data_IF_846231493209
#
_entry.id   IF_846231493209
#
_cell.length_a   1.000
_cell.length_b   1.000
_cell.length_c   1.000
_cell.angle_alpha   90.00
_cell.angle_beta   90.00
_cell.angle_gamma   90.00
#
_symmetry.space_group_name_H-M   'P 1'
#
loop_
_entity.id
_entity.type
_entity.pdbx_description
1 polymer ?
2 branched ?
3 water ?
#
# COMPACT_ATOMS: atom_id res chain seq x y z
N UNK A 40 -5.27 -10.43 23.58
CA UNK A 40 -5.84 -10.45 22.23
C UNK A 40 -6.26 -9.05 21.76
N UNK A 41 -5.75 -8.65 20.60
CA UNK A 41 -6.15 -7.38 20.02
C UNK A 41 -7.62 -7.44 19.63
N UNK A 42 -8.30 -6.31 19.78
CA UNK A 42 -9.76 -6.25 19.68
C UNK A 42 -10.14 -5.31 18.54
N UNK A 43 -10.91 -5.83 17.59
CA UNK A 43 -11.49 -4.97 16.58
C UNK A 43 -12.48 -4.01 17.24
N UNK A 44 -12.87 -2.97 16.50
CA UNK A 44 -13.71 -1.95 17.12
C UNK A 44 -15.13 -2.45 17.40
N UNK A 45 -15.54 -3.60 16.87
CA UNK A 45 -16.81 -4.20 17.26
C UNK A 45 -16.68 -5.10 18.51
N UNK A 46 -15.50 -5.12 19.13
CA UNK A 46 -15.24 -6.03 20.22
C UNK A 46 -14.82 -7.43 19.83
N UNK A 47 -14.93 -7.81 18.55
CA UNK A 47 -14.43 -9.12 18.14
C UNK A 47 -12.91 -9.13 18.19
N UNK A 48 -12.34 -10.32 18.37
CA UNK A 48 -10.91 -10.42 18.48
C UNK A 48 -10.29 -10.54 17.11
N UNK A 49 -9.10 -9.97 16.97
CA UNK A 49 -8.30 -10.11 15.75
C UNK A 49 -7.24 -11.17 16.00
N UNK A 50 -7.23 -12.22 15.19
CA UNK A 50 -6.22 -13.26 15.28
C UNK A 50 -5.34 -13.13 14.04
N UNK A 51 -4.09 -12.69 14.19
CA UNK A 51 -3.22 -12.53 13.02
C UNK A 51 -2.66 -13.85 12.56
N UNK A 52 -2.32 -13.90 11.28
CA UNK A 52 -1.54 -15.04 10.82
C UNK A 52 -0.12 -14.93 11.35
N UNK A 53 0.56 -16.09 11.40
CA UNK A 53 1.91 -16.21 11.91
C UNK A 53 2.90 -15.28 11.22
N UNK A 54 2.66 -14.99 9.95
CA UNK A 54 3.62 -14.27 9.12
C UNK A 54 3.32 -12.78 9.02
N UNK A 55 2.33 -12.29 9.75
CA UNK A 55 2.01 -10.87 9.73
C UNK A 55 3.12 -10.09 10.43
N UNK A 56 3.30 -8.81 10.07
CA UNK A 56 4.24 -7.98 10.80
C UNK A 56 3.81 -7.81 12.24
N UNK A 57 4.72 -7.30 13.06
CA UNK A 57 4.31 -7.01 14.43
C UNK A 57 3.30 -5.87 14.43
N UNK A 58 2.49 -5.84 15.48
CA UNK A 58 1.53 -4.76 15.69
C UNK A 58 1.51 -4.40 17.16
N UNK A 59 1.19 -3.14 17.44
CA UNK A 59 1.15 -2.65 18.81
C UNK A 59 0.43 -1.32 18.81
N UNK A 60 -0.34 -1.07 19.87
CA UNK A 60 -0.95 0.24 20.05
C UNK A 60 -0.07 1.21 20.85
N UNK A 61 1.17 0.82 21.18
CA UNK A 61 2.02 1.67 22.02
C UNK A 61 2.09 3.09 21.48
N UNK A 62 2.37 3.22 20.19
CA UNK A 62 2.28 4.48 19.47
C UNK A 62 1.54 4.19 18.18
N UNK A 63 1.41 5.20 17.33
CA UNK A 63 0.66 5.04 16.10
C UNK A 63 1.31 3.92 15.27
N UNK A 64 0.57 2.86 14.93
CA UNK A 64 1.15 1.80 14.08
C UNK A 64 1.49 2.36 12.71
N UNK A 65 2.73 2.15 12.30
CA UNK A 65 3.30 2.85 11.16
C UNK A 65 3.65 1.86 10.05
N UNK A 66 3.47 2.33 8.82
CA UNK A 66 3.91 1.65 7.60
C UNK A 66 4.66 2.67 6.78
N UNK A 67 5.82 2.30 6.27
CA UNK A 67 6.61 3.23 5.46
C UNK A 67 6.70 2.71 4.03
N UNK A 68 6.71 3.60 3.05
CA UNK A 68 6.92 3.17 1.65
C UNK A 68 7.77 4.24 0.96
N UNK A 69 8.82 3.82 0.30
CA UNK A 69 9.75 4.80 -0.22
C UNK A 69 10.64 4.16 -1.27
N UNK A 70 11.28 5.01 -2.05
CA UNK A 70 12.29 4.55 -2.97
C UNK A 70 12.97 5.75 -3.57
N UNK A 71 14.16 5.52 -4.11
CA UNK A 71 14.95 6.58 -4.73
C UNK A 71 15.67 5.97 -5.93
N UNK A 72 15.32 6.43 -7.12
CA UNK A 72 15.96 5.90 -8.32
C UNK A 72 17.46 6.11 -8.27
N UNK A 73 17.91 7.16 -7.58
CA UNK A 73 19.27 7.67 -7.68
C UNK A 73 20.24 7.09 -6.67
N UNK A 74 19.76 6.47 -5.60
CA UNK A 74 20.68 6.05 -4.55
C UNK A 74 19.99 5.04 -3.65
N UNK A 75 20.80 4.31 -2.91
CA UNK A 75 20.31 3.46 -1.84
C UNK A 75 20.29 4.28 -0.55
N UNK A 76 19.66 3.71 0.48
CA UNK A 76 19.61 4.40 1.76
C UNK A 76 20.98 4.36 2.44
N UNK A 77 21.33 5.47 3.08
CA UNK A 77 22.48 5.47 3.99
C UNK A 77 22.15 4.63 5.22
N UNK A 78 23.15 4.05 5.90
CA UNK A 78 22.86 3.32 7.15
C UNK A 78 22.08 4.14 8.15
N UNK A 79 22.41 5.43 8.28
CA UNK A 79 21.68 6.30 9.19
C UNK A 79 20.21 6.33 8.84
N UNK A 80 19.90 6.33 7.54
CA UNK A 80 18.50 6.40 7.11
C UNK A 80 17.79 5.09 7.40
N UNK A 81 18.48 3.97 7.23
CA UNK A 81 17.93 2.66 7.58
C UNK A 81 17.61 2.61 9.08
N UNK A 82 18.52 3.10 9.92
CA UNK A 82 18.25 3.13 11.34
C UNK A 82 17.07 4.03 11.68
N UNK A 83 17.00 5.20 11.04
CA UNK A 83 15.90 6.12 11.33
C UNK A 83 14.56 5.45 11.02
N UNK A 84 14.46 4.80 9.85
CA UNK A 84 13.18 4.19 9.49
C UNK A 84 12.94 2.93 10.31
N UNK A 85 13.99 2.16 10.57
CA UNK A 85 13.82 0.93 11.33
C UNK A 85 13.29 1.22 12.72
N UNK A 86 13.67 2.35 13.30
CA UNK A 86 13.22 2.67 14.65
C UNK A 86 11.73 2.97 14.70
N UNK A 87 11.16 3.41 13.58
CA UNK A 87 9.78 3.89 13.57
C UNK A 87 8.78 2.91 12.93
N UNK A 88 9.21 1.79 12.39
CA UNK A 88 8.25 0.93 11.73
C UNK A 88 8.69 -0.52 11.82
N UNK A 89 7.70 -1.41 11.70
CA UNK A 89 7.91 -2.84 11.55
C UNK A 89 7.51 -3.35 10.17
N UNK A 90 7.06 -2.47 9.29
CA UNK A 90 6.35 -2.86 8.08
C UNK A 90 6.62 -1.78 7.05
N UNK A 91 7.29 -2.14 5.95
CA UNK A 91 7.59 -1.15 4.92
C UNK A 91 7.64 -1.81 3.54
N UNK A 92 7.59 -0.98 2.51
CA UNK A 92 7.67 -1.44 1.14
C UNK A 92 8.68 -0.59 0.38
N UNK A 93 9.56 -1.24 -0.39
CA UNK A 93 10.54 -0.56 -1.22
C UNK A 93 9.90 -0.26 -2.58
N UNK A 94 10.03 0.99 -3.03
CA UNK A 94 9.32 1.48 -4.24
C UNK A 94 9.80 0.97 -5.60
N UNK A 95 9.03 1.26 -6.63
CA UNK A 95 9.20 0.69 -8.00
C UNK A 95 10.54 0.93 -8.67
N UNK A 96 11.27 1.95 -8.26
CA UNK A 96 12.50 2.25 -9.01
C UNK A 96 13.73 2.26 -8.14
N UNK A 97 13.64 1.75 -6.91
CA UNK A 97 14.66 2.05 -5.91
C UNK A 97 16.02 1.49 -6.32
N UNK A 98 17.05 2.35 -6.20
CA UNK A 98 18.41 1.95 -6.48
C UNK A 98 18.64 1.51 -7.91
N UNK A 99 17.72 1.86 -8.81
CA UNK A 99 17.87 1.47 -10.20
C UNK A 99 19.15 2.03 -10.81
N UNK A 100 19.45 3.30 -10.56
CA UNK A 100 20.66 3.87 -11.14
C UNK A 100 21.92 3.25 -10.53
N UNK A 101 22.13 3.25 -9.21
CA UNK A 101 23.39 2.67 -8.69
C UNK A 101 23.51 1.17 -8.95
N UNK A 102 22.41 0.43 -9.05
CA UNK A 102 22.48 -1.02 -9.12
C UNK A 102 21.98 -1.60 -10.43
N UNK A 103 21.38 -0.79 -11.30
CA UNK A 103 20.94 -1.26 -12.59
C UNK A 103 19.55 -1.83 -12.64
N UNK A 104 19.02 -2.34 -11.52
CA UNK A 104 17.70 -2.96 -11.53
C UNK A 104 16.99 -2.71 -10.22
N UNK A 105 15.71 -2.32 -10.32
CA UNK A 105 14.95 -1.95 -9.13
C UNK A 105 14.77 -3.11 -8.18
N UNK A 106 14.83 -4.34 -8.65
CA UNK A 106 14.69 -5.40 -7.66
C UNK A 106 15.96 -5.58 -6.84
N UNK A 107 17.10 -5.08 -7.33
CA UNK A 107 18.31 -5.16 -6.50
C UNK A 107 18.30 -4.06 -5.46
N UNK A 108 17.61 -2.96 -5.76
CA UNK A 108 17.36 -1.96 -4.74
C UNK A 108 16.54 -2.52 -3.60
N UNK A 109 15.45 -3.22 -3.94
CA UNK A 109 14.67 -3.92 -2.91
C UNK A 109 15.54 -4.92 -2.17
N UNK A 110 16.35 -5.70 -2.90
CA UNK A 110 17.16 -6.72 -2.26
C UNK A 110 18.10 -6.11 -1.24
N UNK A 111 18.77 -5.00 -1.62
CA UNK A 111 19.74 -4.35 -0.75
C UNK A 111 19.09 -3.82 0.52
N UNK A 112 17.96 -3.13 0.38
CA UNK A 112 17.36 -2.53 1.57
C UNK A 112 16.69 -3.56 2.45
N UNK A 113 16.10 -4.59 1.87
CA UNK A 113 15.52 -5.64 2.69
C UNK A 113 16.57 -6.24 3.62
N UNK A 114 17.78 -6.43 3.10
CA UNK A 114 18.83 -7.03 3.92
C UNK A 114 19.36 -6.04 4.94
N UNK A 115 19.47 -4.77 4.55
CA UNK A 115 19.92 -3.74 5.50
C UNK A 115 18.94 -3.61 6.66
N UNK A 116 17.64 -3.58 6.37
CA UNK A 116 16.66 -3.43 7.44
C UNK A 116 16.65 -4.65 8.35
N UNK A 117 16.78 -5.84 7.77
CA UNK A 117 16.68 -7.04 8.57
C UNK A 117 17.94 -7.28 9.41
N UNK A 118 19.10 -6.78 8.96
CA UNK A 118 20.25 -6.77 9.85
C UNK A 118 19.94 -6.02 11.15
N UNK A 119 19.36 -4.83 11.02
CA UNK A 119 18.95 -4.07 12.22
C UNK A 119 17.81 -4.78 12.94
N UNK A 120 16.70 -4.98 12.22
CA UNK A 120 15.44 -5.47 12.76
C UNK A 120 15.11 -6.79 12.08
N UNK A 121 15.51 -7.92 12.65
CA UNK A 121 15.28 -9.20 11.96
C UNK A 121 13.81 -9.49 11.72
N UNK A 122 12.91 -9.01 12.56
CA UNK A 122 11.48 -9.29 12.46
C UNK A 122 10.76 -8.36 11.50
N UNK A 123 11.46 -7.39 10.94
CA UNK A 123 10.86 -6.41 10.05
C UNK A 123 10.28 -7.03 8.78
N UNK A 124 9.11 -6.54 8.35
CA UNK A 124 8.51 -7.02 7.10
C UNK A 124 8.77 -6.02 5.98
N UNK A 125 9.40 -6.50 4.91
CA UNK A 125 9.74 -5.67 3.76
C UNK A 125 9.06 -6.26 2.53
N UNK A 126 8.21 -5.47 1.88
CA UNK A 126 7.50 -5.92 0.68
C UNK A 126 8.25 -5.51 -0.58
N UNK A 127 8.27 -6.40 -1.55
CA UNK A 127 8.69 -6.08 -2.90
C UNK A 127 7.53 -5.44 -3.66
N UNK A 128 7.82 -4.39 -4.41
CA UNK A 128 6.77 -3.70 -5.18
C UNK A 128 6.63 -4.21 -6.60
N UNK A 129 5.40 -4.43 -7.03
CA UNK A 129 5.17 -4.68 -8.46
C UNK A 129 3.82 -4.18 -8.91
N UNK A 130 3.84 -3.48 -10.05
CA UNK A 130 2.60 -2.96 -10.65
C UNK A 130 1.93 -4.05 -11.46
N UNK A 131 0.64 -4.23 -11.25
CA UNK A 131 -0.14 -5.18 -12.03
C UNK A 131 -0.61 -4.64 -13.36
N UNK A 132 -0.44 -3.35 -13.61
CA UNK A 132 -1.04 -2.72 -14.78
C UNK A 132 -0.03 -2.11 -15.70
N UNK A 133 0.87 -1.31 -15.15
CA UNK A 133 1.91 -0.62 -15.94
C UNK A 133 3.19 -1.46 -15.90
N UNK A 134 3.77 -1.67 -17.08
CA UNK A 134 4.97 -2.48 -17.19
C UNK A 134 6.21 -1.60 -17.02
N UNK A 135 6.27 -0.97 -15.85
CA UNK A 135 7.41 -0.09 -15.50
C UNK A 135 8.70 -0.83 -15.80
N UNK A 136 9.56 -0.27 -16.66
CA UNK A 136 10.79 -0.98 -17.07
C UNK A 136 11.91 -0.89 -16.04
N UNK A 137 11.58 -0.81 -14.74
CA UNK A 137 12.62 -0.52 -13.71
C UNK A 137 13.31 -1.78 -13.21
N UNK A 138 12.59 -2.89 -13.16
CA UNK A 138 13.23 -4.14 -12.79
C UNK A 138 13.82 -4.82 -14.02
N UNK A 139 14.73 -5.76 -13.79
CA UNK A 139 15.20 -6.62 -14.87
C UNK A 139 14.07 -7.42 -15.50
N UNK A 140 13.09 -7.82 -14.69
CA UNK A 140 11.98 -8.62 -15.21
C UNK A 140 11.23 -7.89 -16.31
N UNK A 141 11.16 -6.56 -16.21
CA UNK A 141 10.44 -5.73 -17.15
C UNK A 141 11.37 -5.00 -18.12
N UNK A 142 12.64 -5.41 -18.21
CA UNK A 142 13.59 -4.64 -19.00
C UNK A 142 13.26 -4.62 -20.48
N UNK A 143 12.46 -5.57 -20.96
CA UNK A 143 12.10 -5.62 -22.38
C UNK A 143 10.92 -4.72 -22.73
N UNK A 144 10.17 -4.24 -21.75
CA UNK A 144 9.00 -3.40 -22.00
C UNK A 144 9.41 -1.95 -22.20
N UNK A 145 10.20 -1.73 -23.24
CA UNK A 145 10.50 -0.39 -23.74
C UNK A 145 10.20 -0.35 -25.23
N UNK A 146 10.00 0.87 -25.73
CA UNK A 146 9.62 1.05 -27.13
C UNK A 146 10.60 0.38 -28.09
N UNK A 147 11.89 0.43 -27.79
CA UNK A 147 12.92 -0.02 -28.71
C UNK A 147 13.40 -1.44 -28.45
N UNK A 148 12.77 -2.18 -27.53
CA UNK A 148 13.11 -3.58 -27.33
C UNK A 148 11.93 -4.53 -27.37
N UNK A 149 10.69 -4.05 -27.25
CA UNK A 149 9.57 -4.96 -27.03
C UNK A 149 9.35 -5.85 -28.26
N UNK A 150 9.54 -5.30 -29.46
CA UNK A 150 9.32 -6.10 -30.67
C UNK A 150 10.21 -7.32 -30.71
N UNK A 151 11.41 -7.22 -30.13
CA UNK A 151 12.36 -8.32 -30.02
C UNK A 151 11.93 -9.38 -29.01
N UNK A 152 10.84 -9.16 -28.28
CA UNK A 152 10.28 -10.14 -27.34
C UNK A 152 8.81 -10.35 -27.65
N UNK A 153 8.50 -11.08 -28.73
CA UNK A 153 7.08 -11.20 -29.14
C UNK A 153 6.18 -11.82 -28.08
N UNK A 154 6.66 -12.81 -27.33
CA UNK A 154 5.80 -13.42 -26.32
C UNK A 154 5.38 -12.38 -25.28
N UNK A 155 6.33 -11.56 -24.83
CA UNK A 155 6.01 -10.53 -23.85
C UNK A 155 5.13 -9.44 -24.46
N UNK A 156 5.36 -9.12 -25.74
CA UNK A 156 4.53 -8.13 -26.41
C UNK A 156 3.07 -8.57 -26.46
N UNK A 157 2.82 -9.87 -26.59
CA UNK A 157 1.45 -10.38 -26.66
C UNK A 157 0.72 -10.29 -25.33
N UNK A 158 1.43 -9.99 -24.24
CA UNK A 158 0.84 -9.83 -22.91
C UNK A 158 0.22 -8.45 -22.71
N UNK A 159 0.36 -7.56 -23.68
CA UNK A 159 0.11 -6.14 -23.52
C UNK A 159 -1.14 -5.72 -24.27
N UNK A 160 -1.86 -4.76 -23.68
CA UNK A 160 -3.08 -4.22 -24.26
C UNK A 160 -2.74 -3.44 -25.53
N UNK A 161 -3.46 -3.72 -26.59
CA UNK A 161 -3.31 -2.96 -27.83
C UNK A 161 -4.37 -1.88 -27.87
N UNK A 162 -3.96 -0.69 -28.25
CA UNK A 162 -4.85 0.45 -28.43
C UNK A 162 -5.66 0.26 -29.70
N UNK A 163 -6.98 0.04 -29.61
CA UNK A 163 -7.76 -0.23 -30.85
C UNK A 163 -7.71 0.91 -31.87
N UNK A 164 -7.65 2.16 -31.42
CA UNK A 164 -7.60 3.23 -32.40
C UNK A 164 -6.24 3.38 -33.04
N UNK A 165 -5.27 2.51 -32.73
CA UNK A 165 -3.99 2.53 -33.42
C UNK A 165 -3.50 1.17 -33.90
N UNK A 166 -4.11 0.07 -33.46
CA UNK A 166 -3.56 -1.29 -33.59
C UNK A 166 -2.12 -1.36 -33.08
N UNK A 167 -1.75 -0.38 -32.27
CA UNK A 167 -0.45 -0.18 -31.66
C UNK A 167 -0.57 -0.48 -30.17
N UNK A 168 0.57 -0.75 -29.54
CA UNK A 168 0.59 -0.97 -28.10
C UNK A 168 0.06 0.27 -27.38
N UNK A 169 -0.95 0.09 -26.55
CA UNK A 169 -1.36 1.17 -25.66
C UNK A 169 -0.19 1.51 -24.74
N UNK A 170 -0.16 2.75 -24.26
CA UNK A 170 0.94 3.15 -23.41
C UNK A 170 0.62 4.46 -22.72
N UNK A 171 1.41 4.71 -21.67
CA UNK A 171 1.36 5.99 -20.93
C UNK A 171 2.82 6.42 -20.90
N UNK A 172 3.20 7.37 -21.72
CA UNK A 172 4.59 7.79 -21.83
C UNK A 172 5.44 6.61 -22.19
N UNK A 173 4.94 5.82 -23.15
CA UNK A 173 5.69 4.66 -23.65
C UNK A 173 5.92 3.58 -22.58
N UNK A 174 5.11 3.55 -21.53
CA UNK A 174 5.08 2.45 -20.58
C UNK A 174 3.85 1.62 -20.88
N UNK A 175 4.05 0.34 -21.18
CA UNK A 175 2.97 -0.45 -21.74
C UNK A 175 2.08 -1.01 -20.65
N UNK A 176 0.96 -1.60 -21.06
CA UNK A 176 -0.10 -1.99 -20.14
C UNK A 176 -0.18 -3.51 -20.14
N UNK A 177 -0.12 -4.12 -18.97
CA UNK A 177 -0.39 -5.55 -18.91
C UNK A 177 -1.87 -5.79 -19.18
N UNK A 178 -2.18 -6.90 -19.82
CA UNK A 178 -3.56 -7.31 -20.09
C UNK A 178 -3.92 -8.47 -19.17
N UNK A 179 -4.61 -8.15 -18.07
CA UNK A 179 -4.97 -9.16 -17.09
C UNK A 179 -5.92 -10.20 -17.68
N UNK A 180 -6.58 -9.88 -18.80
CA UNK A 180 -7.48 -10.81 -19.44
C UNK A 180 -6.73 -11.94 -20.14
N UNK A 181 -5.48 -11.70 -20.48
CA UNK A 181 -4.65 -12.68 -21.17
C UNK A 181 -4.15 -13.71 -20.17
N UNK A 182 -4.68 -14.95 -20.20
CA UNK A 182 -4.22 -15.96 -19.23
C UNK A 182 -2.73 -16.17 -19.19
N UNK A 183 -2.00 -16.09 -20.31
CA UNK A 183 -0.56 -16.25 -20.26
C UNK A 183 0.12 -15.11 -19.52
N UNK A 184 -0.42 -13.89 -19.66
CA UNK A 184 0.10 -12.79 -18.86
C UNK A 184 -0.09 -13.07 -17.37
N UNK A 185 -1.28 -13.57 -16.99
CA UNK A 185 -1.52 -13.87 -15.57
C UNK A 185 -0.52 -14.88 -15.05
N UNK A 186 -0.21 -15.89 -15.86
CA UNK A 186 0.78 -16.89 -15.45
C UNK A 186 2.15 -16.26 -15.35
N UNK A 187 2.53 -15.47 -16.36
CA UNK A 187 3.89 -14.93 -16.39
C UNK A 187 4.06 -13.85 -15.31
N UNK A 188 3.11 -12.93 -15.22
CA UNK A 188 3.19 -11.85 -14.24
C UNK A 188 3.31 -12.40 -12.82
N UNK A 189 2.41 -13.33 -12.47
CA UNK A 189 2.40 -13.89 -11.11
C UNK A 189 3.69 -14.64 -10.80
N UNK A 190 4.18 -15.46 -11.73
CA UNK A 190 5.49 -16.09 -11.55
C UNK A 190 6.59 -15.04 -11.39
N UNK A 191 6.50 -13.96 -12.18
CA UNK A 191 7.53 -12.93 -12.14
C UNK A 191 7.57 -12.21 -10.79
N UNK A 192 6.41 -11.79 -10.27
CA UNK A 192 6.39 -11.17 -8.95
C UNK A 192 6.96 -12.11 -7.91
N UNK A 193 6.47 -13.36 -7.89
CA UNK A 193 7.01 -14.37 -7.00
C UNK A 193 8.52 -14.50 -7.16
N UNK A 194 9.01 -14.44 -8.40
CA UNK A 194 10.45 -14.44 -8.60
C UNK A 194 11.08 -13.20 -7.99
N UNK A 195 10.44 -12.04 -8.16
CA UNK A 195 11.00 -10.83 -7.56
C UNK A 195 11.02 -10.89 -6.05
N UNK A 196 9.98 -11.48 -5.45
CA UNK A 196 9.93 -11.58 -4.00
C UNK A 196 11.05 -12.50 -3.50
N UNK A 197 11.27 -13.62 -4.21
CA UNK A 197 12.29 -14.59 -3.80
C UNK A 197 13.70 -14.04 -4.01
N UNK A 198 13.94 -13.38 -5.14
CA UNK A 198 15.27 -12.84 -5.43
C UNK A 198 15.63 -11.70 -4.50
N UNK A 199 14.64 -10.97 -4.00
CA UNK A 199 14.89 -9.82 -3.15
C UNK A 199 14.98 -10.17 -1.68
N UNK A 200 14.57 -11.38 -1.28
CA UNK A 200 14.43 -11.68 0.13
C UNK A 200 13.39 -10.83 0.82
N UNK A 201 12.40 -10.35 0.10
CA UNK A 201 11.29 -9.62 0.69
C UNK A 201 10.25 -10.59 1.24
N UNK A 202 9.44 -10.09 2.19
CA UNK A 202 8.46 -10.90 2.89
C UNK A 202 7.11 -10.94 2.19
N UNK A 203 7.06 -10.47 0.97
CA UNK A 203 5.82 -10.46 0.21
C UNK A 203 5.87 -9.33 -0.78
N UNK A 204 4.71 -9.02 -1.33
CA UNK A 204 4.60 -8.10 -2.45
C UNK A 204 3.52 -7.05 -2.17
N UNK A 205 3.85 -5.84 -2.59
CA UNK A 205 2.84 -4.78 -2.66
C UNK A 205 2.44 -4.75 -4.14
N UNK A 206 1.20 -5.14 -4.43
CA UNK A 206 0.70 -5.14 -5.79
C UNK A 206 -0.07 -3.85 -6.03
N UNK A 207 0.42 -3.06 -6.97
CA UNK A 207 -0.22 -1.77 -7.29
C UNK A 207 -1.19 -1.90 -8.46
N UNK A 208 -2.33 -1.23 -8.37
CA UNK A 208 -3.34 -1.21 -9.43
C UNK A 208 -4.23 -2.44 -9.44
N UNK A 209 -5.51 -2.21 -9.31
CA UNK A 209 -6.45 -3.31 -9.35
C UNK A 209 -7.39 -3.24 -10.52
N UNK A 210 -7.29 -2.18 -11.32
CA UNK A 210 -8.35 -1.84 -12.26
C UNK A 210 -8.26 -2.64 -13.55
N UNK A 211 -7.11 -3.25 -13.84
CA UNK A 211 -6.90 -3.92 -15.11
C UNK A 211 -7.40 -3.16 -16.31
N UNK A 212 -7.31 -1.82 -16.26
CA UNK A 212 -7.76 -0.96 -17.36
C UNK A 212 -9.18 -1.32 -17.82
N UNK A 213 -10.07 -1.57 -16.85
CA UNK A 213 -11.43 -1.97 -17.19
C UNK A 213 -12.10 -0.94 -18.10
N UNK A 214 -11.77 0.34 -17.95
CA UNK A 214 -12.37 1.38 -18.77
C UNK A 214 -11.93 1.32 -20.23
N UNK A 215 -10.86 0.59 -20.53
CA UNK A 215 -10.47 0.36 -21.91
C UNK A 215 -11.20 -0.84 -22.53
N UNK A 216 -11.98 -1.57 -21.76
CA UNK A 216 -12.74 -2.69 -22.28
C UNK A 216 -13.97 -2.80 -21.37
N UNK A 217 -14.77 -1.74 -21.38
CA UNK A 217 -15.81 -1.58 -20.37
C UNK A 217 -16.81 -2.72 -20.41
N UNK A 218 -17.02 -3.28 -21.60
CA UNK A 218 -17.91 -4.43 -21.77
C UNK A 218 -17.40 -5.65 -21.03
N UNK A 219 -16.09 -5.74 -20.83
CA UNK A 219 -15.47 -6.87 -20.17
C UNK A 219 -15.13 -6.60 -18.71
N UNK A 220 -15.66 -5.50 -18.13
CA UNK A 220 -15.23 -5.06 -16.81
C UNK A 220 -15.35 -6.18 -15.76
N UNK A 221 -16.52 -6.81 -15.70
CA UNK A 221 -16.71 -7.93 -14.77
C UNK A 221 -15.64 -9.02 -14.99
N UNK A 222 -15.34 -9.37 -16.24
CA UNK A 222 -14.29 -10.35 -16.51
C UNK A 222 -12.93 -9.87 -16.01
N UNK A 223 -12.64 -8.58 -16.16
CA UNK A 223 -11.39 -8.01 -15.69
C UNK A 223 -11.29 -8.19 -14.18
N UNK A 224 -12.37 -7.85 -13.47
CA UNK A 224 -12.40 -8.03 -12.02
C UNK A 224 -12.12 -9.48 -11.62
N UNK A 225 -12.74 -10.43 -12.32
CA UNK A 225 -12.50 -11.85 -12.04
C UNK A 225 -11.07 -12.27 -12.41
N UNK A 226 -10.56 -11.74 -13.53
CA UNK A 226 -9.19 -12.05 -13.91
C UNK A 226 -8.19 -11.52 -12.90
N UNK A 227 -8.41 -10.29 -12.39
CA UNK A 227 -7.55 -9.78 -11.33
C UNK A 227 -7.47 -10.78 -10.18
N UNK A 228 -8.63 -11.29 -9.75
CA UNK A 228 -8.64 -12.22 -8.64
C UNK A 228 -7.81 -13.46 -8.93
N UNK A 229 -7.92 -13.97 -10.17
CA UNK A 229 -7.17 -15.17 -10.54
C UNK A 229 -5.68 -14.90 -10.53
N UNK A 230 -5.26 -13.74 -11.02
CA UNK A 230 -3.83 -13.44 -11.06
C UNK A 230 -3.28 -13.33 -9.64
N UNK A 231 -4.04 -12.72 -8.74
CA UNK A 231 -3.63 -12.64 -7.34
C UNK A 231 -3.61 -14.02 -6.71
N UNK A 232 -4.60 -14.85 -7.01
CA UNK A 232 -4.62 -16.19 -6.43
C UNK A 232 -3.42 -16.99 -6.90
N UNK A 233 -3.03 -16.83 -8.16
CA UNK A 233 -1.79 -17.45 -8.66
C UNK A 233 -0.58 -16.96 -7.87
N UNK A 234 -0.39 -15.64 -7.80
CA UNK A 234 0.75 -15.08 -7.11
C UNK A 234 0.81 -15.55 -5.65
N UNK A 235 -0.34 -15.52 -4.98
CA UNK A 235 -0.40 -15.93 -3.58
C UNK A 235 0.10 -17.36 -3.41
N UNK A 236 -0.31 -18.26 -4.30
CA UNK A 236 0.19 -19.64 -4.27
C UNK A 236 1.66 -19.71 -4.68
N UNK A 237 2.04 -19.03 -5.76
CA UNK A 237 3.41 -19.17 -6.23
C UNK A 237 4.42 -18.61 -5.24
N UNK A 238 4.01 -17.67 -4.39
CA UNK A 238 4.94 -17.07 -3.44
C UNK A 238 5.35 -18.04 -2.35
N UNK A 239 4.53 -19.04 -2.07
CA UNK A 239 4.83 -19.95 -0.99
C UNK A 239 4.24 -19.45 0.31
N UNK A 240 4.50 -20.17 1.41
CA UNK A 240 3.58 -20.14 2.56
C UNK A 240 3.69 -18.98 3.54
N UNK A 241 4.71 -18.15 3.55
CA UNK A 241 4.68 -17.16 4.63
C UNK A 241 4.85 -15.75 4.12
N UNK A 242 4.16 -15.43 3.01
CA UNK A 242 4.38 -14.23 2.22
C UNK A 242 3.16 -13.33 2.26
N UNK A 243 3.38 -12.05 2.51
CA UNK A 243 2.30 -11.08 2.63
C UNK A 243 1.92 -10.59 1.24
N UNK A 244 0.64 -10.59 0.97
CA UNK A 244 0.12 -9.99 -0.25
C UNK A 244 -0.67 -8.73 0.12
N UNK A 245 -0.14 -7.57 -0.25
CA UNK A 245 -0.80 -6.29 -0.06
C UNK A 245 -1.26 -5.78 -1.41
N UNK A 246 -2.56 -5.48 -1.53
CA UNK A 246 -3.12 -4.91 -2.75
C UNK A 246 -3.46 -3.45 -2.56
N UNK A 247 -2.99 -2.63 -3.50
CA UNK A 247 -3.26 -1.18 -3.41
C UNK A 247 -4.71 -0.88 -3.72
N UNK A 248 -5.32 -0.08 -2.85
CA UNK A 248 -6.70 0.36 -3.06
C UNK A 248 -7.65 -0.83 -3.18
N UNK A 249 -7.34 -1.90 -2.44
CA UNK A 249 -8.10 -3.14 -2.58
C UNK A 249 -9.39 -3.16 -1.78
N UNK A 250 -9.73 -2.06 -1.12
CA UNK A 250 -11.06 -1.87 -0.56
C UNK A 250 -12.09 -1.65 -1.65
N UNK A 251 -11.66 -1.25 -2.84
CA UNK A 251 -12.62 -0.83 -3.85
C UNK A 251 -13.36 -2.06 -4.38
N UNK A 252 -14.62 -1.82 -4.80
CA UNK A 252 -15.43 -2.90 -5.34
C UNK A 252 -14.76 -3.56 -6.53
N UNK A 253 -13.93 -2.82 -7.29
CA UNK A 253 -13.32 -3.42 -8.47
C UNK A 253 -12.30 -4.48 -8.11
N UNK A 254 -11.89 -4.54 -6.84
CA UNK A 254 -10.94 -5.54 -6.37
C UNK A 254 -11.61 -6.65 -5.58
N UNK A 255 -12.95 -6.76 -5.63
CA UNK A 255 -13.64 -7.72 -4.77
C UNK A 255 -13.21 -9.17 -5.06
N UNK A 256 -12.93 -9.49 -6.32
CA UNK A 256 -12.39 -10.82 -6.60
C UNK A 256 -10.93 -10.95 -6.15
N UNK A 257 -10.18 -9.83 -6.17
CA UNK A 257 -8.80 -9.86 -5.68
C UNK A 257 -8.75 -9.93 -4.16
N UNK A 258 -9.65 -9.20 -3.50
CA UNK A 258 -9.63 -9.03 -2.05
C UNK A 258 -9.44 -10.33 -1.25
N UNK A 259 -10.17 -11.43 -1.51
CA UNK A 259 -10.07 -12.59 -0.60
C UNK A 259 -8.69 -13.18 -0.42
N UNK A 260 -7.85 -13.19 -1.46
CA UNK A 260 -6.52 -13.79 -1.30
C UNK A 260 -5.51 -12.83 -0.71
N UNK A 261 -5.88 -11.56 -0.58
CA UNK A 261 -4.98 -10.53 -0.07
C UNK A 261 -4.83 -10.66 1.44
N UNK A 262 -3.63 -10.41 1.94
CA UNK A 262 -3.43 -10.26 3.38
C UNK A 262 -3.65 -8.84 3.85
N UNK A 263 -3.62 -7.87 2.94
CA UNK A 263 -3.63 -6.47 3.32
C UNK A 263 -4.17 -5.65 2.16
N UNK A 264 -4.72 -4.48 2.49
CA UNK A 264 -5.17 -3.54 1.48
C UNK A 264 -4.81 -2.12 1.91
N UNK A 265 -4.49 -1.26 0.94
CA UNK A 265 -4.10 0.11 1.24
C UNK A 265 -5.15 1.10 0.75
N UNK A 266 -5.45 2.07 1.60
CA UNK A 266 -6.29 3.20 1.24
C UNK A 266 -5.36 4.30 0.80
N UNK A 267 -5.22 4.48 -0.51
CA UNK A 267 -4.15 5.39 -1.04
C UNK A 267 -4.46 6.88 -0.90
N UNK A 268 -5.74 7.24 -0.79
CA UNK A 268 -6.11 8.65 -0.70
C UNK A 268 -5.36 9.51 -1.72
N UNK A 269 -5.40 9.08 -2.98
CA UNK A 269 -4.56 9.69 -4.02
C UNK A 269 -5.10 11.00 -4.57
N UNK A 270 -6.27 11.45 -4.15
CA UNK A 270 -6.80 12.73 -4.60
C UNK A 270 -7.74 13.22 -3.51
N UNK A 271 -8.38 14.36 -3.76
CA UNK A 271 -9.20 15.00 -2.71
C UNK A 271 -10.61 14.45 -2.61
N UNK A 272 -11.14 13.80 -3.65
CA UNK A 272 -12.43 13.13 -3.48
C UNK A 272 -12.32 11.99 -2.48
N UNK A 273 -11.16 11.34 -2.41
CA UNK A 273 -10.94 10.24 -1.47
C UNK A 273 -10.72 10.72 -0.04
N UNK A 274 -10.58 12.02 0.17
CA UNK A 274 -10.44 12.62 1.48
C UNK A 274 -11.69 13.40 1.89
N UNK A 275 -12.78 13.27 1.13
CA UNK A 275 -14.05 13.87 1.49
C UNK A 275 -14.58 13.26 2.77
N UNK A 276 -15.60 13.91 3.35
CA UNK A 276 -16.20 13.37 4.56
C UNK A 276 -16.89 12.03 4.29
N UNK A 277 -17.50 11.90 3.11
CA UNK A 277 -18.12 10.63 2.73
C UNK A 277 -17.09 9.52 2.55
N UNK A 278 -15.97 9.83 1.87
CA UNK A 278 -14.94 8.81 1.63
C UNK A 278 -14.28 8.38 2.93
N UNK A 279 -14.02 9.34 3.82
CA UNK A 279 -13.39 9.01 5.10
C UNK A 279 -14.29 8.08 5.93
N UNK A 280 -15.59 8.33 5.92
CA UNK A 280 -16.50 7.46 6.65
C UNK A 280 -16.54 6.08 6.01
N UNK A 281 -16.47 6.04 4.67
CA UNK A 281 -16.37 4.77 3.96
C UNK A 281 -15.04 4.07 4.26
N UNK A 282 -13.93 4.81 4.30
CA UNK A 282 -12.68 4.24 4.79
C UNK A 282 -12.93 3.48 6.09
N UNK A 283 -13.57 4.15 7.05
CA UNK A 283 -13.69 3.58 8.39
C UNK A 283 -14.54 2.33 8.36
N UNK A 284 -15.63 2.33 7.58
CA UNK A 284 -16.39 1.10 7.43
C UNK A 284 -15.54 0.01 6.78
N UNK A 285 -14.81 0.37 5.72
CA UNK A 285 -13.94 -0.60 5.05
C UNK A 285 -12.90 -1.16 6.03
N UNK A 286 -12.31 -0.30 6.85
CA UNK A 286 -11.26 -0.74 7.77
C UNK A 286 -11.78 -1.79 8.76
N UNK A 287 -13.00 -1.58 9.29
CA UNK A 287 -13.62 -2.58 10.15
C UNK A 287 -13.86 -3.87 9.40
N UNK A 288 -14.40 -3.78 8.18
CA UNK A 288 -14.67 -5.00 7.41
C UNK A 288 -13.36 -5.75 7.14
N UNK A 289 -12.31 -5.03 6.77
CA UNK A 289 -11.02 -5.68 6.53
C UNK A 289 -10.54 -6.40 7.78
N UNK A 290 -10.65 -5.73 8.94
CA UNK A 290 -10.16 -6.34 10.19
C UNK A 290 -11.00 -7.54 10.58
N UNK A 291 -12.31 -7.49 10.34
CA UNK A 291 -13.14 -8.65 10.64
C UNK A 291 -12.79 -9.82 9.74
N UNK A 292 -12.22 -9.56 8.57
CA UNK A 292 -11.72 -10.64 7.73
C UNK A 292 -10.35 -11.13 8.19
N UNK A 293 -9.83 -10.61 9.30
CA UNK A 293 -8.49 -10.95 9.73
C UNK A 293 -7.40 -10.41 8.84
N UNK A 294 -7.69 -9.39 8.05
CA UNK A 294 -6.74 -8.78 7.13
C UNK A 294 -6.20 -7.47 7.69
N UNK A 295 -5.19 -6.96 7.02
CA UNK A 295 -4.48 -5.76 7.41
C UNK A 295 -4.91 -4.63 6.50
N UNK A 296 -4.87 -3.41 7.01
CA UNK A 296 -5.10 -2.28 6.13
C UNK A 296 -4.01 -1.24 6.37
N UNK A 297 -3.69 -0.51 5.31
CA UNK A 297 -2.76 0.60 5.37
C UNK A 297 -3.55 1.85 5.02
N UNK A 298 -3.64 2.77 5.96
CA UNK A 298 -4.33 4.04 5.76
C UNK A 298 -3.25 5.06 5.39
N UNK A 299 -3.10 5.34 4.10
CA UNK A 299 -1.99 6.17 3.64
C UNK A 299 -2.48 7.57 3.30
N UNK A 300 -1.71 8.56 3.74
CA UNK A 300 -2.01 9.97 3.49
C UNK A 300 -0.84 10.58 2.75
N UNK A 301 -1.13 11.18 1.61
CA UNK A 301 -0.15 12.03 0.97
C UNK A 301 -0.68 13.44 0.97
N UNK A 302 0.01 14.36 1.66
CA UNK A 302 -0.52 15.71 1.83
C UNK A 302 -0.41 16.50 0.53
N UNK A 303 0.19 15.90 -0.50
CA UNK A 303 0.11 16.50 -1.83
C UNK A 303 -1.32 16.55 -2.34
N UNK A 304 -2.23 15.79 -1.74
CA UNK A 304 -3.64 15.77 -2.09
C UNK A 304 -4.51 16.62 -1.17
N UNK A 305 -3.90 17.44 -0.31
CA UNK A 305 -4.64 18.37 0.53
C UNK A 305 -5.21 19.54 -0.28
N UNK A 321 5.87 22.12 2.03
CA UNK A 321 5.38 20.73 1.98
C UNK A 321 5.78 19.94 3.23
N UNK A 322 7.07 19.95 3.65
CA UNK A 322 7.36 19.41 4.99
C UNK A 322 6.72 20.24 6.08
N UNK A 323 6.59 21.55 5.85
CA UNK A 323 5.88 22.41 6.78
C UNK A 323 4.39 22.07 6.80
N UNK A 324 3.79 21.96 5.62
CA UNK A 324 2.37 21.64 5.55
C UNK A 324 2.09 20.26 6.16
N UNK A 325 2.98 19.29 5.92
CA UNK A 325 2.75 17.95 6.43
C UNK A 325 2.79 17.93 7.95
N UNK A 326 3.83 18.53 8.54
CA UNK A 326 3.91 18.57 10.00
C UNK A 326 2.74 19.36 10.58
N UNK A 327 2.24 20.36 9.85
CA UNK A 327 1.08 21.12 10.28
C UNK A 327 -0.17 20.24 10.28
N UNK A 328 -0.40 19.52 9.18
CA UNK A 328 -1.59 18.72 8.98
C UNK A 328 -1.52 17.35 9.66
N UNK A 329 -0.41 17.01 10.31
CA UNK A 329 -0.26 15.65 10.82
C UNK A 329 -1.28 15.34 11.91
N UNK A 330 -1.67 16.33 12.72
CA UNK A 330 -2.70 16.08 13.72
C UNK A 330 -4.04 15.77 13.08
N UNK A 331 -4.35 16.38 11.93
CA UNK A 331 -5.65 16.14 11.33
C UNK A 331 -5.73 14.77 10.68
N UNK A 332 -4.69 14.40 9.92
CA UNK A 332 -4.74 13.15 9.16
C UNK A 332 -4.49 11.94 10.04
N UNK A 333 -3.67 12.08 11.09
CA UNK A 333 -3.58 11.04 12.10
C UNK A 333 -4.95 10.77 12.71
N UNK A 334 -5.64 11.82 13.15
CA UNK A 334 -6.97 11.66 13.75
C UNK A 334 -7.92 10.98 12.79
N UNK A 335 -7.83 11.31 11.49
CA UNK A 335 -8.66 10.62 10.51
C UNK A 335 -8.39 9.13 10.52
N UNK A 336 -7.13 8.74 10.69
CA UNK A 336 -6.83 7.32 10.78
C UNK A 336 -7.31 6.75 12.11
N UNK A 337 -7.05 7.45 13.21
CA UNK A 337 -7.32 6.89 14.53
C UNK A 337 -8.80 6.65 14.75
N UNK A 338 -9.67 7.42 14.09
CA UNK A 338 -11.10 7.18 14.21
C UNK A 338 -11.46 5.77 13.75
N UNK A 339 -10.81 5.29 12.70
CA UNK A 339 -11.17 4.01 12.12
C UNK A 339 -10.18 2.88 12.37
N UNK A 340 -9.10 3.19 13.08
CA UNK A 340 -8.00 2.25 13.31
C UNK A 340 -8.47 0.92 13.91
N UNK A 341 -7.85 -0.16 13.44
CA UNK A 341 -8.19 -1.52 13.81
C UNK A 341 -6.89 -2.24 14.12
N UNK A 342 -6.94 -3.37 14.82
CA UNK A 342 -5.74 -4.19 14.97
C UNK A 342 -5.12 -4.42 13.60
N UNK A 343 -3.80 -4.40 13.57
CA UNK A 343 -3.04 -4.71 12.35
C UNK A 343 -3.44 -3.80 11.20
N UNK A 344 -3.86 -2.59 11.52
CA UNK A 344 -3.91 -1.52 10.53
C UNK A 344 -2.77 -0.54 10.83
N UNK A 345 -2.29 0.11 9.79
CA UNK A 345 -1.08 0.91 9.87
C UNK A 345 -1.30 2.25 9.17
N UNK A 346 -0.68 3.29 9.72
CA UNK A 346 -0.71 4.63 9.16
C UNK A 346 0.53 4.85 8.31
N UNK A 347 0.35 5.44 7.12
CA UNK A 347 1.46 5.92 6.31
C UNK A 347 1.28 7.42 6.11
N UNK A 348 2.37 8.19 6.28
CA UNK A 348 2.28 9.65 6.23
C UNK A 348 3.47 10.26 5.52
N UNK A 349 3.19 11.27 4.70
CA UNK A 349 4.22 12.04 4.02
C UNK A 349 3.56 12.94 2.99
N UNK A 350 4.33 13.23 1.93
CA UNK A 350 3.79 13.98 0.79
C UNK A 350 4.14 13.30 -0.53
N UNK A 351 4.46 12.01 -0.51
CA UNK A 351 4.71 11.29 -1.75
C UNK A 351 5.31 9.92 -1.46
N UNK A 352 5.99 9.37 -2.48
CA UNK A 352 6.51 7.99 -2.42
C UNK A 352 8.03 7.94 -2.64
N UNK A 353 8.68 9.09 -2.63
CA UNK A 353 10.16 9.10 -2.73
C UNK A 353 10.75 8.99 -1.32
N UNK A 354 12.04 8.68 -1.23
CA UNK A 354 12.70 8.67 0.07
C UNK A 354 12.60 10.05 0.72
N UNK A 355 12.66 11.11 -0.10
CA UNK A 355 12.60 12.48 0.39
C UNK A 355 11.17 12.93 0.69
N UNK A 356 10.19 12.03 0.63
CA UNK A 356 8.78 12.40 0.71
C UNK A 356 8.19 12.22 2.11
N UNK A 357 9.03 12.19 3.14
CA UNK A 357 8.48 12.14 4.49
C UNK A 357 9.04 11.06 5.38
N UNK A 358 9.48 9.93 4.78
CA UNK A 358 9.94 8.81 5.58
C UNK A 358 11.08 9.21 6.52
N UNK A 359 11.86 10.22 6.13
CA UNK A 359 13.00 10.66 6.92
C UNK A 359 12.72 11.92 7.77
N UNK A 360 11.45 12.29 7.93
CA UNK A 360 11.08 13.40 8.79
C UNK A 360 10.48 12.90 10.10
N UNK A 361 10.59 13.73 11.13
CA UNK A 361 9.95 13.46 12.40
C UNK A 361 8.64 14.24 12.44
N UNK A 362 7.52 13.51 12.45
CA UNK A 362 6.23 14.08 12.78
C UNK A 362 5.94 13.68 14.22
N UNK A 363 6.03 14.60 15.18
CA UNK A 363 6.07 14.18 16.59
C UNK A 363 4.84 13.43 17.04
N UNK A 364 3.67 13.73 16.46
CA UNK A 364 2.45 13.07 16.90
C UNK A 364 2.55 11.56 16.71
N UNK A 365 3.18 11.11 15.62
CA UNK A 365 3.29 9.66 15.36
C UNK A 365 4.07 8.93 16.45
N UNK A 366 4.91 9.61 17.19
CA UNK A 366 5.73 8.94 18.19
C UNK A 366 5.20 9.07 19.62
N UNK A 367 4.05 9.68 19.77
CA UNK A 367 3.45 9.87 21.08
C UNK A 367 2.70 8.61 21.52
N UNK A 368 2.69 8.39 22.84
CA UNK A 368 1.97 7.26 23.39
C UNK A 368 0.51 7.31 22.98
N UNK A 369 -0.01 6.17 22.52
CA UNK A 369 -1.39 6.07 22.05
C UNK A 369 -2.19 5.09 22.90
N UNK A 370 -1.78 3.83 22.93
CA UNK A 370 -2.43 2.83 23.72
C UNK A 370 -3.64 2.25 23.03
N UNK A 371 -4.18 1.16 23.58
CA UNK A 371 -5.30 0.48 22.94
C UNK A 371 -6.54 1.36 22.92
N UNK A 372 -7.40 1.22 21.91
CA UNK A 372 -8.65 1.98 21.91
C UNK A 372 -9.52 1.53 23.08
N UNK A 373 -10.21 2.49 23.68
CA UNK A 373 -11.16 2.15 24.73
C UNK A 373 -12.51 1.72 24.16
N UNK A 374 -12.77 2.04 22.90
CA UNK A 374 -13.93 1.54 22.20
C UNK A 374 -13.90 2.08 20.79
N UNK A 375 -14.95 1.71 20.04
CA UNK A 375 -15.16 2.26 18.72
C UNK A 375 -15.37 3.77 18.80
N UNK A 376 -15.31 4.42 17.64
CA UNK A 376 -15.55 5.84 17.62
C UNK A 376 -17.03 6.13 17.86
N UNK A 377 -17.30 7.38 18.22
CA UNK A 377 -18.66 7.88 18.40
C UNK A 377 -18.89 8.97 17.37
N UNK A 378 -19.96 8.83 16.59
CA UNK A 378 -20.44 9.91 15.75
C UNK A 378 -21.25 10.86 16.64
N UNK A 379 -20.69 12.04 16.89
CA UNK A 379 -21.27 12.96 17.88
C UNK A 379 -22.75 13.23 17.64
N UNK A 380 -23.17 13.31 16.38
CA UNK A 380 -24.58 13.40 16.03
C UNK A 380 -24.83 12.50 14.83
N UNK A 381 -26.00 11.85 14.77
CA UNK A 381 -26.16 10.73 13.83
C UNK A 381 -26.01 11.10 12.36
N UNK A 382 -26.15 12.38 12.01
CA UNK A 382 -25.97 12.83 10.65
C UNK A 382 -24.88 13.88 10.53
N UNK A 383 -24.18 14.18 11.62
CA UNK A 383 -23.11 15.15 11.57
C UNK A 383 -21.82 14.49 11.11
N UNK A 384 -20.78 15.31 11.03
CA UNK A 384 -19.49 14.85 10.54
C UNK A 384 -18.40 15.09 11.57
N UNK A 385 -18.79 15.09 12.84
CA UNK A 385 -17.85 15.10 13.95
C UNK A 385 -17.73 13.68 14.48
N UNK A 386 -16.49 13.29 14.82
CA UNK A 386 -16.21 11.95 15.28
C UNK A 386 -15.17 12.01 16.37
N UNK A 387 -15.37 11.20 17.40
CA UNK A 387 -14.45 11.14 18.52
C UNK A 387 -14.12 9.69 18.83
N UNK A 388 -12.92 9.48 19.34
CA UNK A 388 -12.56 8.15 19.80
C UNK A 388 -11.59 8.27 20.95
N UNK A 389 -11.77 7.40 21.94
CA UNK A 389 -10.95 7.37 23.14
C UNK A 389 -9.93 6.24 23.02
N UNK A 390 -8.66 6.57 23.18
CA UNK A 390 -7.61 5.59 23.37
C UNK A 390 -7.07 5.69 24.80
N UNK A 391 -6.24 4.72 25.16
CA UNK A 391 -5.71 4.69 26.52
C UNK A 391 -4.97 5.98 26.87
N UNK A 392 -4.24 6.56 25.91
CA UNK A 392 -3.39 7.71 26.20
C UNK A 392 -3.71 8.91 25.33
N UNK A 393 -4.88 8.92 24.70
CA UNK A 393 -5.18 10.01 23.79
C UNK A 393 -6.68 10.08 23.56
N UNK A 394 -7.15 11.30 23.35
CA UNK A 394 -8.54 11.58 23.01
C UNK A 394 -8.56 12.22 21.64
N UNK A 395 -9.24 11.58 20.69
CA UNK A 395 -9.28 12.02 19.30
C UNK A 395 -10.59 12.72 19.04
N UNK A 396 -10.54 13.88 18.40
CA UNK A 396 -11.73 14.56 17.89
C UNK A 396 -11.44 15.04 16.48
N UNK A 397 -12.40 14.85 15.58
CA UNK A 397 -12.21 15.32 14.22
C UNK A 397 -13.57 15.67 13.61
N UNK A 398 -13.60 16.76 12.85
CA UNK A 398 -14.72 17.14 11.99
C UNK A 398 -14.26 16.96 10.56
N UNK A 399 -14.81 15.96 9.86
CA UNK A 399 -14.38 15.72 8.49
C UNK A 399 -15.14 16.56 7.46
N UNK A 400 -16.09 17.39 7.89
CA UNK A 400 -16.67 18.38 7.00
C UNK A 400 -15.79 19.60 6.89
N UNK A 401 -15.37 20.13 8.02
CA UNK A 401 -14.55 21.34 8.05
C UNK A 401 -13.07 21.04 7.96
N UNK A 402 -12.66 19.79 8.17
CA UNK A 402 -11.25 19.44 8.11
C UNK A 402 -10.43 19.93 9.28
N UNK A 403 -10.95 19.81 10.50
CA UNK A 403 -10.25 20.21 11.70
C UNK A 403 -10.23 19.05 12.68
N UNK A 404 -9.16 18.99 13.47
CA UNK A 404 -9.03 17.88 14.40
C UNK A 404 -8.24 18.32 15.61
N UNK A 405 -8.45 17.60 16.71
CA UNK A 405 -7.68 17.78 17.92
C UNK A 405 -7.43 16.41 18.52
N UNK A 406 -6.17 16.05 18.66
CA UNK A 406 -5.77 14.89 19.46
C UNK A 406 -5.21 15.42 20.77
N UNK A 407 -5.88 15.08 21.87
CA UNK A 407 -5.46 15.47 23.21
C UNK A 407 -4.66 14.33 23.79
N UNK A 408 -3.33 14.48 23.81
CA UNK A 408 -2.46 13.43 24.31
C UNK A 408 -2.41 13.49 25.83
N UNK A 409 -2.66 12.34 26.47
CA UNK A 409 -2.72 12.31 27.92
C UNK A 409 -1.53 11.50 28.49
#
# INVERSE_FOLDING_TARGET
>A
MGSSHHHHHHSSGLVPRGSHMASMTGGQQMGRGSEFLGQHYLNSDGSRFVPKDFYPKFSWDTTPMYYMFGDTTRLLEPEEVEFIAERTDFLCIEKSHGRTPLGAAELGAKHEAAAFKKIKPDMKVLFYFNSAYAWPFTSYNQAFTRNKIDEHPKLKSFLIVDPKTAELAHRRNVFFFDVLNPELREWWSTTVAKGVAESGCDGAFIDQMHGFAWLRADKSEDVQKAMGEMMALLKRKMGPDKILLGNNANQDIAKDAFPVMDASMFEHYNEKLLSKESLLQDWDDMLRIAQAGKMSIFRIGVESDPRASQDQGRRGSRRDQPVLAKERAEYYLACYLIGAQPYSYFQYGWGWTLSSGSLHEFPELRKALGPPKGAYDRTTPDGWEFTREFEHASVWVNTETGNAKITWR
#
